data_IF_101750953981
#
_entry.id   IF_101750953981
#
_cell.length_a   1.000
_cell.length_b   1.000
_cell.length_c   1.000
_cell.angle_alpha   90.00
_cell.angle_beta   90.00
_cell.angle_gamma   90.00
#
_symmetry.space_group_name_H-M   'P 1'
#
loop_
_entity.id
_entity.type
_entity.pdbx_description
1 polymer ?
#
# COMPACT_ATOMS: atom_id res chain seq x y z
N UNK A 1 8.20 6.92 24.68
CA UNK A 1 6.57 7.59 24.42
C UNK A 1 6.15 9.28 24.96
N UNK A 2 7.07 10.07 25.05
CA UNK A 2 6.43 11.21 25.85
C UNK A 2 6.84 12.47 24.87
N UNK A 3 7.73 11.81 23.39
CA UNK A 3 8.37 12.89 22.89
C UNK A 3 7.16 12.51 21.30
N UNK A 4 6.67 11.85 21.03
CA UNK A 4 4.98 11.48 20.44
C UNK A 4 4.38 12.93 20.20
N UNK A 5 4.07 13.42 21.76
CA UNK A 5 2.85 13.73 21.87
C UNK A 5 2.64 15.13 22.09
N UNK A 6 3.67 16.03 21.48
CA UNK A 6 3.72 17.62 21.76
C UNK A 6 3.43 17.54 20.04
N UNK A 7 3.32 17.12 19.08
CA UNK A 7 3.40 17.83 17.91
C UNK A 7 2.71 17.44 16.85
N UNK A 8 1.49 16.39 17.74
CA UNK A 8 0.34 16.06 16.53
C UNK A 8 -1.10 16.07 17.17
N UNK A 9 -2.03 16.40 16.38
CA UNK A 9 -3.17 16.24 16.58
C UNK A 9 -3.48 15.74 17.74
N UNK A 10 -4.38 15.97 18.36
CA UNK A 10 -5.25 14.31 19.24
C UNK A 10 -6.10 13.81 18.77
N UNK A 11 -6.53 14.40 17.35
CA UNK A 11 -7.08 13.30 16.11
C UNK A 11 -6.17 12.09 16.08
N UNK A 12 -4.98 12.64 15.85
CA UNK A 12 -4.19 11.61 15.50
C UNK A 12 -3.15 10.75 16.58
N UNK A 13 -3.41 11.35 17.64
CA UNK A 13 -3.17 10.64 18.98
C UNK A 13 -3.69 9.33 19.31
N UNK A 14 -5.23 9.63 19.27
CA UNK A 14 -6.27 8.94 19.51
C UNK A 14 -6.46 7.66 18.46
N UNK A 15 -6.31 8.58 16.95
CA UNK A 15 -5.98 6.80 16.04
C UNK A 15 -4.72 6.26 16.33
N UNK A 16 -3.65 6.59 16.89
CA UNK A 16 -2.70 5.84 16.90
C UNK A 16 -2.44 4.78 18.13
N UNK A 17 -3.53 5.41 18.64
CA UNK A 17 -3.36 4.20 20.35
C UNK A 17 -4.80 3.09 20.55
N UNK A 18 -5.64 3.12 18.86
CA UNK A 18 -6.31 2.37 18.82
C UNK A 18 -6.29 1.04 17.88
N UNK A 19 -4.75 1.59 16.91
CA UNK A 19 -4.44 0.76 16.00
C UNK A 19 -4.39 -0.64 16.19
N UNK A 20 -5.27 -1.50 15.01
CA UNK A 20 -5.20 -3.13 15.15
C UNK A 20 -3.93 -3.42 14.97
N UNK A 21 -3.56 -4.86 15.67
CA UNK A 21 -2.57 -5.58 15.54
C UNK A 21 -2.80 -6.67 14.61
N UNK A 22 -3.19 -6.20 13.66
CA UNK A 22 -3.45 -7.52 12.27
C UNK A 22 -3.23 -6.66 10.86
N UNK A 23 -3.49 -7.76 9.99
CA UNK A 23 -3.00 -6.98 8.64
C UNK A 23 -4.10 -6.49 7.91
N UNK A 24 -3.81 -5.55 7.08
CA UNK A 24 -4.41 -4.88 6.51
C UNK A 24 -3.65 -3.22 5.72
N UNK A 25 -4.82 -2.57 5.58
CA UNK A 25 -4.29 -1.40 4.60
C UNK A 25 -4.99 0.19 5.25
N UNK A 26 -3.87 0.70 5.36
CA UNK A 26 -4.06 1.95 5.90
C UNK A 26 -4.09 3.20 4.81
N UNK A 27 -4.80 4.18 5.07
CA UNK A 27 -5.02 5.47 4.32
C UNK A 27 -4.88 6.71 5.37
N UNK A 28 -3.75 7.71 4.78
CA UNK A 28 -3.91 8.40 5.16
C UNK A 28 -4.50 9.78 4.51
N UNK A 29 -5.62 10.96 5.39
CA UNK A 29 -5.83 12.14 5.16
C UNK A 29 -5.12 12.73 5.01
N UNK A 30 -5.29 13.95 4.16
CA UNK A 30 -4.72 15.49 4.66
C UNK A 30 -6.42 16.19 5.59
N UNK A 31 -5.95 17.89 5.74
CA UNK A 31 -6.84 18.44 6.39
C UNK A 31 -8.59 18.93 5.70
N UNK A 32 -8.43 18.19 4.20
CA UNK A 32 -9.41 18.59 3.53
C UNK A 32 -10.14 17.47 2.88
N UNK A 33 -9.83 16.18 4.00
CA UNK A 33 -10.50 14.80 3.79
C UNK A 33 -9.85 14.24 2.41
N UNK A 34 -8.70 14.58 1.72
CA UNK A 34 -8.33 14.28 0.46
C UNK A 34 -7.13 12.59 1.42
N UNK A 35 -7.83 12.25 0.50
CA UNK A 35 -6.22 10.76 0.60
C UNK A 35 -4.80 11.04 0.03
N UNK A 36 -3.99 11.22 0.62
CA UNK A 36 -2.91 11.69 0.37
C UNK A 36 -1.91 10.05 -0.10
N UNK A 37 -1.85 9.02 0.97
CA UNK A 37 -1.12 7.98 0.70
C UNK A 37 -1.96 6.84 1.24
N UNK A 38 -1.91 5.64 0.52
CA UNK A 38 -2.00 4.04 1.20
C UNK A 38 -0.79 3.46 1.09
N UNK A 39 -0.90 2.75 2.39
CA UNK A 39 0.02 2.10 2.32
C UNK A 39 -0.59 0.30 2.93
N UNK A 40 0.16 -0.81 2.99
CA UNK A 40 -0.38 -1.93 3.56
C UNK A 40 1.02 -2.41 4.58
N UNK A 41 0.34 -3.36 5.41
CA UNK A 41 0.88 -3.60 6.80
C UNK A 41 0.70 -5.38 7.15
N UNK A 42 1.84 -5.94 7.67
CA UNK A 42 1.57 -7.23 8.20
C UNK A 42 0.70 -6.79 9.55
N UNK A 43 1.64 -5.62 10.33
CA UNK A 43 1.09 -5.39 11.34
C UNK A 43 0.35 -3.54 11.42
N UNK A 44 -0.85 -3.38 11.30
CA UNK A 44 -1.25 -2.28 11.12
C UNK A 44 -0.56 -1.28 12.26
N UNK A 45 -0.42 -1.43 13.40
CA UNK A 45 -0.11 -0.96 14.46
C UNK A 45 1.53 -0.67 14.16
N UNK A 46 2.12 -1.49 13.99
CA UNK A 46 3.34 -0.81 13.81
C UNK A 46 3.78 -0.27 13.41
N UNK A 47 3.28 -0.42 11.92
CA UNK A 47 3.56 0.41 10.66
C UNK A 47 3.55 1.57 10.54
N UNK A 48 2.04 1.71 10.96
CA UNK A 48 1.07 3.38 11.06
C UNK A 48 2.29 4.21 11.78
N UNK A 49 2.30 3.27 13.10
CA UNK A 49 2.77 4.28 14.13
C UNK A 49 4.52 4.16 13.79
N UNK A 50 5.18 3.96 12.84
CA UNK A 50 6.95 4.11 12.56
C UNK A 50 6.63 5.40 11.53
N UNK A 51 5.96 5.48 11.35
CA UNK A 51 5.85 7.50 10.36
C UNK A 51 5.96 8.38 11.35
N UNK A 52 5.39 8.14 12.80
CA UNK A 52 5.16 9.01 13.73
C UNK A 52 6.34 8.93 14.83
N UNK A 53 7.32 8.14 14.26
CA UNK A 53 8.47 7.92 15.24
C UNK A 53 9.88 8.05 14.60
N UNK A 54 10.50 8.89 15.14
CA UNK A 54 11.94 9.27 14.45
C UNK A 54 11.74 9.89 13.23
N UNK A 55 11.47 10.68 13.43
CA UNK A 55 11.07 11.97 12.41
C UNK A 55 12.10 12.32 11.82
N UNK A 56 13.31 12.69 12.35
CA UNK A 56 14.85 13.08 11.66
C UNK A 56 15.84 12.11 10.70
N UNK A 57 14.67 10.28 10.74
CA UNK A 57 15.20 9.61 9.74
C UNK A 57 14.55 9.15 8.71
N UNK A 58 13.44 9.90 8.69
CA UNK A 58 12.54 9.88 7.22
C UNK A 58 13.31 10.71 6.43
N UNK A 59 12.61 10.33 5.06
CA UNK A 59 13.54 11.16 3.85
C UNK A 59 12.63 12.32 3.89
N UNK A 60 13.16 13.51 2.79
CA UNK A 60 12.17 14.57 3.19
C UNK A 60 10.89 14.49 2.29
N UNK A 61 10.61 13.77 1.39
CA UNK A 61 9.20 13.29 0.87
C UNK A 61 8.45 12.79 1.96
N UNK A 62 8.88 11.57 2.82
CA UNK A 62 8.18 11.23 3.93
C UNK A 62 7.42 12.12 5.00
N UNK A 63 8.79 12.97 5.61
CA UNK A 63 8.52 14.59 5.98
C UNK A 63 7.59 15.20 5.96
N UNK A 64 7.31 15.48 4.86
CA UNK A 64 6.31 16.60 4.01
C UNK A 64 4.88 15.62 3.93
N UNK A 65 4.59 14.28 3.98
CA UNK A 65 3.44 13.51 3.68
C UNK A 65 3.36 13.41 5.23
N UNK A 66 4.12 13.03 6.32
CA UNK A 66 3.85 13.14 7.83
C UNK A 66 3.33 14.54 8.12
N UNK A 67 3.70 15.63 7.89
CA UNK A 67 3.43 16.78 8.59
C UNK A 67 1.65 17.40 7.72
N UNK A 68 1.15 16.61 6.52
CA UNK A 68 0.57 16.82 6.13
C UNK A 68 -0.96 15.98 6.57
N UNK A 69 -0.76 14.91 7.63
CA UNK A 69 -1.68 14.38 7.90
C UNK A 69 -2.33 14.40 8.86
N UNK A 70 -3.81 14.45 8.67
CA UNK A 70 -5.06 15.02 9.89
C UNK A 70 -5.49 13.78 9.89
N UNK A 71 -5.56 12.85 9.24
CA UNK A 71 -6.62 11.75 9.76
C UNK A 71 -6.04 10.44 9.06
N UNK A 72 -6.24 9.25 9.88
CA UNK A 72 -5.65 8.39 9.65
C UNK A 72 -6.91 6.97 9.34
N UNK A 73 -6.99 6.25 8.45
CA UNK A 73 -8.28 5.43 8.44
C UNK A 73 -7.25 3.74 7.93
N UNK A 74 -8.05 2.94 8.78
CA UNK A 74 -7.30 1.37 8.74
C UNK A 74 -8.33 0.28 8.44
N UNK A 75 -8.10 -0.39 7.58
CA UNK A 75 -9.01 -1.15 7.32
C UNK A 75 -8.28 -2.80 7.29
N UNK A 76 -8.64 -4.04 8.53
CA UNK A 76 -8.65 -4.99 8.49
C UNK A 76 -8.43 -6.22 7.41
N UNK A 77 -7.18 -6.51 7.00
CA UNK A 77 -7.70 -7.61 5.99
C UNK A 77 -7.72 -9.32 6.91
N UNK A 78 -8.25 -10.22 6.24
CA UNK A 78 -7.94 -11.67 7.04
C UNK A 78 -6.39 -12.03 6.59
N UNK A 79 -5.79 -11.48 5.42
CA UNK A 79 -4.00 -11.94 5.29
C UNK A 79 -3.44 -11.03 4.82
N UNK A 80 -2.20 -11.29 4.24
CA UNK A 80 -1.12 -10.08 3.75
C UNK A 80 -1.61 -10.06 1.71
N UNK A 81 -2.47 -11.11 1.59
CA UNK A 81 -2.29 -11.25 0.05
C UNK A 81 -3.92 -10.16 -0.20
N UNK A 82 -4.97 -10.65 0.77
CA UNK A 82 -6.12 -9.51 0.85
C UNK A 82 -6.19 -7.92 1.09
N UNK A 83 -4.34 -7.64 1.29
CA UNK A 83 -3.70 -6.40 2.59
C UNK A 83 -3.49 -5.77 0.67
N UNK A 84 -2.71 -6.78 -0.10
CA UNK A 84 -2.22 -6.31 -1.26
C UNK A 84 -2.82 -6.11 -2.33
N UNK A 85 -3.87 -6.57 -2.88
CA UNK A 85 -5.46 -6.93 -3.58
C UNK A 85 -5.70 -5.34 -3.28
N UNK A 86 -5.99 -5.31 -1.81
CA UNK A 86 -6.96 -4.08 -1.42
C UNK A 86 -5.94 -2.59 -1.67
N UNK A 87 -4.98 -2.12 -1.10
CA UNK A 87 -4.00 -1.75 -1.44
C UNK A 87 -3.92 -1.32 -2.86
N UNK A 88 -3.90 -2.26 -3.98
CA UNK A 88 -3.58 -2.05 -5.04
C UNK A 88 -4.66 -1.09 -6.04
N UNK A 89 -6.01 -1.66 -5.25
CA UNK A 89 -7.36 -1.41 -5.80
C UNK A 89 -7.76 0.22 -5.18
N UNK A 90 -6.94 0.25 -4.71
CA UNK A 90 -7.43 1.75 -3.27
C UNK A 90 -6.25 3.08 -3.99
N UNK A 91 -5.21 2.52 -4.43
CA UNK A 91 -3.91 3.25 -4.74
C UNK A 91 -4.73 3.85 -6.33
N UNK A 92 -4.96 3.09 -7.12
CA UNK A 92 -5.54 2.70 -8.58
C UNK A 92 -7.14 4.19 -8.66
N UNK A 93 -7.77 3.79 -7.65
CA UNK A 93 -8.64 4.60 -7.02
C UNK A 93 -8.69 6.16 -7.33
N UNK A 94 -8.06 6.24 -5.78
CA UNK A 94 -7.29 7.60 -5.21
C UNK A 94 -6.29 8.51 -6.16
N UNK A 95 -5.62 7.22 -6.77
CA UNK A 95 -3.68 7.85 -6.87
C UNK A 95 -3.78 8.94 -5.81
N UNK A 96 -3.24 8.43 -5.08
CA UNK A 96 -3.17 9.65 -3.71
C UNK A 96 -1.40 9.92 -4.22
N UNK A 97 -1.24 11.05 -3.87
CA UNK A 97 -0.59 12.35 -4.39
C UNK A 97 1.42 11.34 -4.00
N UNK A 98 1.70 10.60 -2.87
CA UNK A 98 2.57 10.42 -2.26
C UNK A 98 3.12 8.76 -2.74
N UNK A 99 1.66 8.32 -2.97
CA UNK A 99 2.33 7.04 -3.94
C UNK A 99 2.87 7.22 -4.98
N UNK A 100 2.70 8.29 -5.79
CA UNK A 100 2.91 8.50 -7.14
C UNK A 100 4.43 9.17 -6.88
N UNK A 101 4.51 10.22 -5.68
CA UNK A 101 5.63 11.38 -6.14
C UNK A 101 6.85 10.11 -5.02
N UNK A 102 6.65 9.06 -4.63
CA UNK A 102 7.58 8.36 -3.81
C UNK A 102 8.45 7.42 -4.49
N UNK A 103 7.83 7.08 -5.60
CA UNK A 103 8.27 6.33 -6.62
C UNK A 103 8.64 6.43 -7.81
N UNK A 104 9.35 7.94 -7.90
CA UNK A 104 10.12 8.59 -8.92
C UNK A 104 9.70 7.31 -10.50
N UNK A 105 8.74 8.43 -11.36
CA UNK A 105 8.87 8.01 -12.96
C UNK A 105 8.75 6.50 -13.37
N UNK A 106 9.05 5.15 -12.16
CA UNK A 106 8.89 4.24 -13.04
C UNK A 106 7.70 3.78 -12.46
N UNK A 107 7.19 2.73 -13.83
CA UNK A 107 6.36 2.28 -14.34
C UNK A 107 5.94 0.77 -13.36
N UNK A 108 4.85 1.25 -12.45
CA UNK A 108 4.68 0.04 -11.78
C UNK A 108 4.17 -1.21 -12.63
N UNK A 109 4.61 -2.53 -11.93
CA UNK A 109 4.39 -3.85 -12.40
C UNK A 109 2.86 -3.92 -12.31
N UNK A 110 2.55 -5.10 -13.16
CA UNK A 110 1.41 -5.85 -13.00
C UNK A 110 1.24 -7.01 -13.18
N UNK A 111 0.46 -7.93 -12.88
CA UNK A 111 0.08 -9.02 -13.20
C UNK A 111 -0.91 -9.54 -14.33
N UNK A 112 0.13 -10.26 -14.88
CA UNK A 112 -0.55 -10.71 -16.34
C UNK A 112 -0.87 -11.94 -16.17
N UNK A 113 -2.28 -12.49 -16.36
CA UNK A 113 -2.87 -14.00 -17.01
C UNK A 113 -3.35 -13.94 -18.55
N UNK A 114 -2.66 -15.07 -18.69
CA UNK A 114 -2.64 -15.25 -20.45
C UNK A 114 -3.84 -16.29 -20.47
N UNK A 115 -4.75 -15.58 -20.43
CA UNK A 115 -6.54 -16.18 -20.58
C UNK A 115 -6.66 -17.09 -21.96
N UNK A 116 -5.84 -16.10 -22.80
CA UNK A 116 -6.17 -16.61 -24.27
C UNK A 116 -5.33 -17.72 -24.76
N UNK A 117 -4.69 -17.99 -23.86
CA UNK A 117 -3.54 -19.38 -24.21
C UNK A 117 -3.90 -20.78 -23.99
N UNK A 118 -4.00 -21.72 -24.33
CA UNK A 118 -4.38 -23.29 -23.83
C UNK A 118 -3.80 -23.68 -22.37
N UNK A 119 -2.33 -23.25 -22.33
CA UNK A 119 -2.03 -22.72 -20.59
C UNK A 119 -1.98 -21.82 -20.23
N UNK A 120 -2.65 -21.35 -19.69
CA UNK A 120 -2.29 -20.02 -19.10
C UNK A 120 -1.54 -20.16 -17.95
N UNK A 121 -1.01 -19.08 -18.24
CA UNK A 121 0.37 -18.28 -17.68
C UNK A 121 -0.18 -17.10 -16.30
N UNK A 122 0.78 -17.29 -15.21
CA UNK A 122 0.86 -16.51 -14.61
C UNK A 122 1.89 -15.35 -14.36
N UNK A 123 2.28 -14.14 -14.52
CA UNK A 123 3.82 -13.18 -14.55
C UNK A 123 3.83 -12.01 -14.46
N UNK A 124 4.97 -11.79 -13.83
CA UNK A 124 4.52 -10.52 -14.01
C UNK A 124 5.03 -8.94 -14.82
N UNK A 125 4.51 -8.24 -15.22
CA UNK A 125 5.20 -7.39 -16.65
C UNK A 125 4.75 -5.72 -16.15
N UNK A 126 5.79 -5.18 -16.88
CA UNK A 126 5.60 -3.76 -16.68
C UNK A 126 5.09 -3.09 -18.07
N UNK A 127 4.29 -3.96 -18.93
CA UNK A 127 4.14 -3.23 -20.57
C UNK A 127 2.62 -4.28 -19.93
N UNK A 128 1.48 -3.30 -20.61
CA UNK A 128 0.55 -3.89 -21.01
C UNK A 128 -0.09 -3.65 -22.19
N UNK A 129 -0.20 -4.64 -23.04
CA UNK A 129 -0.46 -5.33 -24.48
C UNK A 129 -2.08 -5.32 -24.26
N UNK A 130 -2.53 -5.39 -25.76
CA UNK A 130 -3.84 -5.50 -26.02
C UNK A 130 -3.92 -6.97 -26.56
N UNK A 131 -3.46 -8.57 -26.21
CA UNK A 131 -3.21 -9.24 -26.36
C UNK A 131 -4.09 -10.36 -25.95
N UNK A 132 -5.55 -10.12 -25.40
CA UNK A 132 -7.05 -10.81 -24.59
C UNK A 132 -6.16 -11.34 -23.37
N UNK A 133 -5.16 -11.14 -22.96
CA UNK A 133 -4.48 -10.93 -21.25
C UNK A 133 -5.43 -10.29 -20.52
N UNK A 134 -5.75 -10.59 -19.04
CA UNK A 134 -6.07 -10.11 -18.04
C UNK A 134 -4.88 -9.81 -17.29
N UNK A 135 -4.86 -8.00 -16.63
CA UNK A 135 -4.01 -7.73 -16.08
C UNK A 135 -3.91 -6.96 -14.69
N UNK A 136 -3.64 -7.46 -13.74
CA UNK A 136 -4.24 -6.99 -12.18
C UNK A 136 -2.73 -6.00 -11.65
N UNK A 137 -3.55 -5.08 -11.50
CA UNK A 137 -2.58 -3.32 -10.88
C UNK A 137 -2.82 -2.38 -11.32
N UNK A 138 -1.71 -1.55 -11.33
CA UNK A 138 -0.42 -1.54 -11.00
C UNK A 138 -0.35 -2.12 -9.50
N UNK A 139 1.06 -2.65 -9.09
CA UNK A 139 1.25 -2.95 -7.91
C UNK A 139 2.56 -2.20 -6.67
N UNK A 140 2.25 -1.72 -6.18
CA UNK A 140 3.08 -0.48 -5.63
C UNK A 140 4.47 -0.93 -4.89
N UNK A 141 4.52 -2.57 -4.53
CA UNK A 141 5.53 -3.33 -4.09
C UNK A 141 5.54 -4.52 -4.65
N UNK A 142 6.83 -4.47 -5.38
CA UNK A 142 7.34 -5.65 -6.53
C UNK A 142 8.01 -6.62 -5.32
N UNK A 143 8.03 -6.32 -4.61
CA UNK A 143 8.31 -8.06 -3.91
C UNK A 143 7.26 -8.93 -2.83
N UNK A 144 6.12 -7.64 -2.18
CA UNK A 144 5.53 -8.50 -2.33
C UNK A 144 4.70 -8.96 -3.02
N UNK A 145 4.75 -8.95 -4.59
CA UNK A 145 3.97 -9.34 -5.73
C UNK A 145 5.04 -10.56 -6.09
N UNK A 146 5.94 -10.43 -6.20
CA UNK A 146 6.81 -11.72 -6.29
C UNK A 146 6.02 -13.03 -5.37
N UNK A 147 6.43 -12.30 -4.02
CA UNK A 147 5.72 -12.96 -3.04
C UNK A 147 4.31 -14.09 -3.72
N UNK A 148 3.86 -13.43 -3.54
CA UNK A 148 2.18 -13.09 -3.84
C UNK A 148 2.29 -14.41 -5.22
N UNK A 149 2.83 -14.49 -6.29
CA UNK A 149 2.94 -14.91 -7.26
C UNK A 149 3.54 -16.18 -7.08
N UNK A 150 4.59 -16.03 -6.31
CA UNK A 150 5.10 -18.01 -6.21
C UNK A 150 4.10 -18.29 -5.26
N UNK A 151 3.09 -17.71 -4.15
CA UNK A 151 2.26 -18.41 -3.98
C UNK A 151 0.92 -18.89 -4.04
N UNK A 152 0.78 -18.48 -5.46
CA UNK A 152 -0.39 -18.67 -6.47
C UNK A 152 -0.11 -20.05 -7.87
N UNK A 153 1.61 -19.46 -7.60
CA UNK A 153 1.79 -20.73 -8.83
C UNK A 153 2.07 -22.13 -7.47
N UNK A 154 2.69 -22.17 -6.55
CA UNK A 154 2.18 -23.09 -5.62
C UNK A 154 0.98 -23.66 -5.19
N UNK A 155 -0.05 -23.11 -5.66
CA UNK A 155 -1.45 -23.23 -4.95
C UNK A 155 -2.53 -24.48 -6.63
N UNK A 156 -2.11 -23.36 -7.74
CA UNK A 156 -2.50 -23.74 -8.68
C UNK A 156 -1.39 -23.89 -10.00
N UNK A 157 -1.60 -24.92 -10.92
CA UNK A 157 -0.83 -25.14 -11.48
C UNK A 157 -0.74 -24.22 -12.88
N UNK A 158 -0.22 -23.25 -12.55
CA UNK A 158 -0.06 -21.90 -13.72
C UNK A 158 1.27 -21.82 -13.91
#
# INVERSE_FOLDING_TARGET
MTELAAEFSDSIKNALAVLPDKPGVYLMHDAEGKVIYVGKAVVLKNRVRSYFRNLASHTPKVKAMVAKIAEIETIVTSSEVEALILECNLIKKYRPRYNISLKDDKTYPYLKVTLQEDFPRLYMTRRLLRDGSKYYGPYADAGAMHATVKLLRSMFPL
#
